data_IF_674803469061
#
_entry.id   IF_674803469061
#
_cell.length_a   1.000
_cell.length_b   1.000
_cell.length_c   1.000
_cell.angle_alpha   90.00
_cell.angle_beta   90.00
_cell.angle_gamma   90.00
#
_symmetry.space_group_name_H-M   'P 1'
#
loop_
_entity.id
_entity.type
_entity.pdbx_description
1 polymer ?
#
# COMPACT_ATOMS: atom_id res chain seq x y z
N UNK A 1 -17.25 5.43 7.97
CA UNK A 1 -16.14 5.62 8.72
C UNK A 1 -14.73 5.27 8.47
N UNK A 2 -15.44 3.69 8.50
CA UNK A 2 -14.32 2.51 7.42
C UNK A 2 -13.42 3.09 6.16
N UNK A 3 -14.42 3.39 5.43
CA UNK A 3 -14.04 4.23 3.84
C UNK A 3 -13.24 4.74 3.99
N UNK A 4 -13.36 6.05 4.86
CA UNK A 4 -11.77 7.42 4.97
C UNK A 4 -10.16 6.18 5.95
N UNK A 5 -10.86 5.36 6.25
CA UNK A 5 -9.38 5.19 7.31
C UNK A 5 -8.91 4.19 5.97
N UNK A 6 -9.50 3.40 4.88
CA UNK A 6 -9.01 2.65 3.77
C UNK A 6 -8.64 3.43 2.52
N UNK A 7 -9.07 5.16 2.43
CA UNK A 7 -8.38 5.85 1.89
C UNK A 7 -7.66 6.68 1.83
N UNK A 8 -7.31 6.37 3.43
CA UNK A 8 -5.91 7.39 4.07
C UNK A 8 -4.86 6.51 3.20
N UNK A 9 -3.70 7.32 3.29
CA UNK A 9 -2.62 6.94 2.55
C UNK A 9 -1.33 6.27 4.09
N UNK A 10 -1.97 6.79 5.18
CA UNK A 10 -1.01 6.48 6.17
C UNK A 10 -0.98 4.88 6.63
N UNK A 11 -2.72 4.20 7.20
CA UNK A 11 -2.83 2.87 7.64
C UNK A 11 -1.92 2.01 6.37
N UNK A 12 -1.71 2.43 5.10
CA UNK A 12 -1.25 1.53 4.11
C UNK A 12 0.41 1.75 3.97
N UNK A 13 1.13 3.29 4.73
CA UNK A 13 2.34 2.79 4.67
C UNK A 13 2.55 1.92 6.00
N UNK A 14 2.02 2.06 7.05
CA UNK A 14 2.45 1.27 8.36
C UNK A 14 2.21 0.06 7.52
N UNK A 15 1.17 -0.35 7.04
CA UNK A 15 1.33 -1.94 6.66
C UNK A 15 2.51 -2.18 5.66
N UNK A 16 2.76 -1.17 4.91
CA UNK A 16 3.53 -1.83 3.85
C UNK A 16 5.51 -1.96 4.79
N UNK A 17 5.48 -0.91 5.58
CA UNK A 17 6.98 -1.11 6.12
C UNK A 17 6.89 -2.17 7.03
N UNK A 18 5.56 -2.91 8.00
CA UNK A 18 5.52 -4.29 8.78
C UNK A 18 5.95 -5.54 7.67
N UNK A 19 5.37 -5.51 6.68
CA UNK A 19 5.33 -6.23 5.75
C UNK A 19 6.79 -6.60 5.26
N UNK A 20 7.02 -5.45 4.60
CA UNK A 20 7.83 -5.36 4.19
C UNK A 20 9.11 -5.88 5.09
N UNK A 21 9.33 -5.03 6.05
CA UNK A 21 10.36 -5.91 7.16
C UNK A 21 9.97 -7.62 7.70
N UNK A 22 8.53 -7.69 7.75
CA UNK A 22 8.84 -9.36 8.00
C UNK A 22 9.68 -9.94 6.58
N UNK A 23 8.91 -9.78 5.60
CA UNK A 23 9.41 -10.72 4.68
C UNK A 23 10.76 -10.79 3.64
N UNK A 24 11.30 -9.69 3.92
CA UNK A 24 12.22 -9.00 3.11
C UNK A 24 12.40 -9.31 1.55
N UNK A 25 13.29 -9.18 1.10
CA UNK A 25 13.17 -9.37 -0.58
C UNK A 25 13.32 -11.08 -0.71
N UNK A 26 12.17 -11.36 -0.28
CA UNK A 26 12.02 -13.09 -0.53
C UNK A 26 11.00 -13.00 -2.16
N UNK A 27 10.89 -14.41 -2.87
CA UNK A 27 9.48 -14.46 -3.86
C UNK A 27 7.97 -14.19 -3.68
N UNK A 28 8.00 -14.93 -1.94
CA UNK A 28 7.06 -14.99 -1.83
C UNK A 28 6.19 -13.04 -1.71
N UNK A 29 7.30 -12.29 -1.22
CA UNK A 29 7.18 -10.76 -0.97
C UNK A 29 6.74 -10.04 -2.40
N UNK A 30 7.79 -10.88 -3.28
CA UNK A 30 7.26 -10.08 -4.95
C UNK A 30 6.17 -10.59 -4.90
N UNK A 31 5.55 -11.29 -5.01
CA UNK A 31 4.19 -12.01 -5.50
C UNK A 31 2.77 -11.32 -4.46
N UNK A 32 2.99 -10.88 -3.43
CA UNK A 32 2.26 -10.23 -2.59
C UNK A 32 2.19 -8.85 -2.78
N UNK A 33 2.90 -8.17 -3.61
CA UNK A 33 3.28 -6.83 -3.93
C UNK A 33 2.38 -6.80 -4.88
N UNK A 34 2.74 -7.96 -6.64
CA UNK A 34 2.01 -8.27 -7.73
C UNK A 34 0.07 -8.20 -7.26
N UNK A 35 -0.04 -8.76 -6.32
CA UNK A 35 -1.66 -9.11 -5.42
C UNK A 35 -2.20 -7.55 -5.01
N UNK A 36 -1.21 -7.44 -4.20
CA UNK A 36 -0.97 -5.71 -3.61
C UNK A 36 -1.44 -4.45 -4.82
N UNK A 37 -0.90 -4.45 -5.87
CA UNK A 37 -1.26 -4.01 -6.96
C UNK A 37 -2.74 -4.47 -7.54
N UNK A 38 -2.82 -5.33 -7.69
CA UNK A 38 -3.89 -6.20 -8.69
C UNK A 38 -5.05 -5.67 -8.03
N UNK A 39 -5.17 -5.76 -6.27
CA UNK A 39 -6.07 -5.25 -5.55
C UNK A 39 -6.35 -3.74 -5.20
N UNK A 40 -5.39 -3.10 -5.70
CA UNK A 40 -5.54 -1.51 -5.57
C UNK A 40 -6.17 -1.43 -6.74
N UNK A 41 -5.79 -1.89 -8.26
CA UNK A 41 -6.50 -1.27 -9.43
C UNK A 41 -7.71 -1.64 -9.15
N UNK A 42 -7.76 -3.19 -8.80
CA UNK A 42 -9.70 -3.66 -8.67
C UNK A 42 -10.44 -2.34 -7.87
N UNK A 43 -9.54 -2.06 -6.50
CA UNK A 43 -10.22 -0.94 -5.29
C UNK A 43 -10.71 0.09 -6.10
N UNK A 44 -9.50 0.80 -6.90
CA UNK A 44 -9.41 2.15 -7.87
C UNK A 44 -10.96 1.95 -8.72
N UNK A 45 -10.88 0.90 -9.79
CA UNK A 45 -12.38 0.45 -10.66
C UNK A 45 -13.31 0.33 -10.00
N UNK A 46 -13.66 0.02 -8.61
CA UNK A 46 -15.20 0.48 -7.91
C UNK A 46 -15.49 2.18 -7.45
N UNK A 47 -14.16 2.22 -6.99
CA UNK A 47 -14.31 3.87 -6.49
C UNK A 47 -14.73 4.61 -8.08
N UNK A 48 -16.07 4.84 -7.93
CA UNK A 48 -17.01 5.67 -9.59
C UNK A 48 -16.92 7.06 -9.18
N UNK A 49 -17.05 7.39 -7.39
CA UNK A 49 -17.18 8.78 -6.82
C UNK A 49 -16.08 9.38 -6.19
N UNK A 50 -14.97 9.36 -6.91
CA UNK A 50 -14.01 10.54 -6.13
C UNK A 50 -14.29 11.70 -6.00
N UNK A 51 -14.94 11.83 -5.10
CA UNK A 51 -15.11 13.14 -4.00
C UNK A 51 -13.52 14.21 -4.67
N UNK A 52 -13.23 15.31 -4.92
CA UNK A 52 -12.30 15.80 -5.34
C UNK A 52 -11.40 16.00 -4.07
N UNK A 53 -11.82 16.29 -2.73
CA UNK A 53 -11.15 16.04 -1.42
C UNK A 53 -10.95 14.93 -0.84
N UNK A 54 -11.06 14.09 -1.31
CA UNK A 54 -10.32 12.70 -1.05
C UNK A 54 -9.84 11.96 -2.03
N UNK A 55 -9.82 11.97 -3.41
CA UNK A 55 -9.32 11.52 -4.24
C UNK A 55 -8.06 11.60 -4.05
N UNK A 56 -7.29 12.04 -4.11
CA UNK A 56 -5.77 12.96 -3.69
C UNK A 56 -5.20 11.43 -3.06
N UNK A 57 -5.71 11.38 -1.57
CA UNK A 57 -5.85 10.27 -0.57
C UNK A 57 -6.04 8.94 -1.17
N UNK A 58 -6.97 8.63 -1.87
CA UNK A 58 -7.18 7.37 -2.43
C UNK A 58 -6.26 7.30 -3.74
N UNK A 59 -5.63 7.70 -4.34
CA UNK A 59 -4.75 7.66 -5.20
C UNK A 59 -3.34 7.50 -5.53
N UNK A 60 -2.91 8.15 -3.83
CA UNK A 60 -1.67 8.17 -3.07
C UNK A 60 -1.70 6.65 -2.65
N UNK A 61 -2.74 5.99 -1.93
CA UNK A 61 -2.57 5.02 -1.01
C UNK A 61 -1.90 3.73 -1.53
N UNK A 62 -2.19 3.30 -2.65
CA UNK A 62 -1.13 2.20 -3.36
C UNK A 62 0.23 2.81 -3.43
N UNK A 63 0.20 3.74 -4.07
CA UNK A 63 1.87 4.34 -4.48
C UNK A 63 3.09 4.26 -2.62
N UNK A 64 2.04 4.81 -1.67
CA UNK A 64 2.64 4.92 -0.66
C UNK A 64 2.81 3.53 0.40
N UNK A 65 2.05 2.65 -0.21
CA UNK A 65 2.35 1.56 0.39
C UNK A 65 3.33 0.62 -0.48
N UNK A 66 3.84 0.50 -1.76
CA UNK A 66 4.79 0.21 -1.86
C UNK A 66 6.33 0.84 -1.90
N UNK A 67 6.21 1.96 -1.69
CA UNK A 67 7.41 2.75 -1.26
C UNK A 67 7.67 2.48 0.09
N UNK A 68 6.83 2.45 0.88
CA UNK A 68 6.45 2.26 2.56
C UNK A 68 7.16 0.42 2.46
N UNK A 69 6.88 -0.36 1.79
CA UNK A 69 7.28 -1.94 1.81
C UNK A 69 8.72 -1.98 0.96
N UNK A 70 9.27 -1.42 0.08
CA UNK A 70 10.53 -0.69 -0.20
C UNK A 70 11.40 -0.43 0.82
N UNK A 71 10.84 0.68 1.68
CA UNK A 71 11.84 1.11 3.01
C UNK A 71 11.66 -0.34 4.13
N UNK A 72 10.76 -1.08 3.71
CA UNK A 72 10.94 -2.10 5.24
C UNK A 72 11.67 -3.10 4.61
N UNK A 73 11.78 -3.26 3.62
CA UNK A 73 13.41 -4.14 3.24
C UNK A 73 14.50 -3.50 3.30
N UNK A 74 14.56 -2.07 3.33
CA UNK A 74 16.21 -1.51 3.29
C UNK A 74 16.21 -1.76 5.13
N UNK A 75 15.01 -1.05 5.81
CA UNK A 75 15.43 -1.38 7.34
C UNK A 75 15.50 -2.74 7.80
N UNK A 76 15.22 -4.11 7.19
CA UNK A 76 15.39 -5.26 7.52
C UNK A 76 16.79 -6.24 7.13
N UNK A 77 17.29 -5.18 6.08
CA UNK A 77 18.61 -5.52 5.46
C UNK A 77 19.93 -4.73 6.35
N UNK A 78 19.63 -3.74 6.89
CA UNK A 78 20.35 -2.83 7.32
C UNK A 78 20.60 -3.25 9.26
N UNK A 79 19.45 -4.02 9.74
CA UNK A 79 19.63 -4.77 11.11
C UNK A 79 20.00 -6.28 11.34
#
# INVERSE_FOLDING_TARGET
>A
MILRIIDSPLPWAIAGVVIGFALGVTTLSSWLVVAGLAVYIVYLALHRDARESTEGNLVASGPVFMLAWILGFYIKDLV
#
